data_IF_603392792210
#
_entry.id   IF_603392792210
#
_cell.length_a   1.000
_cell.length_b   1.000
_cell.length_c   1.000
_cell.angle_alpha   90.00
_cell.angle_beta   90.00
_cell.angle_gamma   90.00
#
_symmetry.space_group_name_H-M   'P 1'
#
loop_
_entity.id
_entity.type
_entity.pdbx_description
1 polymer ?
#
# COMPACT_ATOMS: atom_id res chain seq x y z
N UNK A 1 22.53 38.58 19.59
CA UNK A 1 21.37 38.07 20.43
C UNK A 1 20.76 37.05 19.38
N UNK A 2 20.35 35.57 19.68
CA UNK A 2 19.77 34.82 18.98
C UNK A 2 20.79 33.38 18.85
N UNK A 3 21.84 32.67 19.25
CA UNK A 3 21.98 31.23 19.45
C UNK A 3 21.24 30.74 20.28
N UNK A 4 20.98 31.37 21.08
CA UNK A 4 20.75 30.28 22.37
C UNK A 4 19.12 30.00 22.21
N UNK A 5 18.42 30.21 21.27
CA UNK A 5 17.08 29.87 20.90
C UNK A 5 17.27 28.46 20.35
N UNK A 6 18.07 28.89 19.16
CA UNK A 6 18.51 27.14 18.09
C UNK A 6 18.79 25.94 19.13
N UNK A 7 19.72 26.42 20.02
CA UNK A 7 19.94 24.89 21.12
C UNK A 7 18.96 24.08 21.84
N UNK A 8 17.76 24.92 22.14
CA UNK A 8 16.40 24.60 22.70
C UNK A 8 15.23 23.96 21.73
N UNK A 9 15.45 24.31 20.53
CA UNK A 9 14.66 23.55 19.79
C UNK A 9 15.31 21.97 19.04
N UNK A 10 16.75 21.71 18.97
CA UNK A 10 17.18 20.46 19.03
C UNK A 10 16.78 19.35 19.54
N UNK A 11 16.34 18.90 20.54
CA UNK A 11 15.82 17.46 21.50
C UNK A 11 15.11 17.17 21.34
N UNK A 12 14.16 17.74 20.04
CA UNK A 12 13.25 16.69 19.66
C UNK A 12 13.04 16.40 18.36
N UNK A 13 14.16 16.91 17.55
CA UNK A 13 14.62 16.33 15.99
C UNK A 13 14.78 14.88 15.78
N UNK A 14 14.95 13.86 16.72
CA UNK A 14 15.64 12.97 16.64
C UNK A 14 14.35 11.86 16.18
N UNK A 15 13.81 12.09 14.64
CA UNK A 15 12.69 11.63 13.95
C UNK A 15 12.94 10.35 13.94
N UNK A 16 11.72 9.58 14.87
CA UNK A 16 11.88 7.65 14.74
C UNK A 16 12.43 7.66 13.25
N UNK A 17 12.65 7.18 13.06
CA UNK A 17 13.19 6.11 11.82
C UNK A 17 11.65 5.60 11.69
N UNK A 18 11.11 5.90 10.73
CA UNK A 18 10.14 4.94 10.10
C UNK A 18 10.60 4.21 9.41
N UNK A 19 10.65 2.92 9.66
CA UNK A 19 11.29 1.61 9.91
C UNK A 19 9.99 1.14 8.19
N UNK A 20 10.42 1.82 7.08
CA UNK A 20 9.55 1.32 5.77
C UNK A 20 9.48 -0.28 6.04
N UNK A 21 7.61 -0.72 6.11
CA UNK A 21 7.31 -1.51 6.59
C UNK A 21 7.65 -2.58 5.19
N UNK A 22 7.15 -2.42 3.80
CA UNK A 22 7.37 -2.62 2.79
C UNK A 22 9.15 -3.10 2.81
N UNK A 23 10.31 -3.16 2.67
CA UNK A 23 11.19 -3.18 2.86
C UNK A 23 11.26 -4.46 3.58
N UNK A 24 10.67 -4.91 4.97
CA UNK A 24 10.50 -6.23 5.54
C UNK A 24 9.83 -7.29 4.23
N UNK A 25 9.07 -6.81 3.36
CA UNK A 25 8.14 -7.92 2.38
C UNK A 25 8.65 -8.24 1.37
N UNK A 26 10.16 -7.23 0.84
CA UNK A 26 10.32 -7.67 -0.11
C UNK A 26 11.88 -8.81 -0.32
N UNK A 27 11.79 -9.15 0.71
CA UNK A 27 13.17 -10.06 1.18
C UNK A 27 13.17 -11.36 1.22
N UNK A 28 11.48 -11.65 0.99
CA UNK A 28 11.25 -13.37 1.25
C UNK A 28 10.70 -13.69 0.00
N UNK A 29 9.99 -12.92 -0.82
CA UNK A 29 9.15 -13.20 -2.21
C UNK A 29 10.18 -14.08 -2.73
N UNK A 30 9.67 -15.06 -3.26
CA UNK A 30 9.75 -16.00 -4.32
C UNK A 30 9.47 -15.68 -5.84
N UNK A 31 10.31 -16.41 -6.56
CA UNK A 31 10.18 -16.20 -8.05
C UNK A 31 9.02 -15.56 -8.48
N UNK A 32 8.05 -17.08 -8.08
CA UNK A 32 6.80 -16.61 -8.27
C UNK A 32 5.85 -15.76 -8.09
N UNK A 33 6.26 -15.12 -6.47
CA UNK A 33 5.28 -13.97 -6.24
C UNK A 33 6.00 -12.61 -7.64
N UNK A 34 7.14 -12.63 -7.50
CA UNK A 34 7.60 -11.42 -8.33
C UNK A 34 6.78 -11.60 -9.86
N UNK A 35 6.90 -12.61 -10.37
CA UNK A 35 5.95 -13.38 -11.48
C UNK A 35 4.84 -12.48 -11.71
N UNK A 36 3.86 -13.15 -10.72
CA UNK A 36 2.38 -13.08 -10.37
C UNK A 36 2.13 -11.56 -10.22
N UNK A 37 3.17 -10.95 -9.51
CA UNK A 37 2.96 -9.50 -9.58
C UNK A 37 3.18 -8.58 -10.60
N UNK A 38 3.98 -8.94 -11.49
CA UNK A 38 4.32 -8.31 -12.85
C UNK A 38 3.32 -8.78 -13.75
N UNK A 39 2.54 -9.73 -13.58
CA UNK A 39 1.60 -10.15 -14.39
C UNK A 39 0.41 -9.57 -13.75
N UNK A 40 0.03 -9.52 -12.67
CA UNK A 40 -1.45 -8.72 -11.91
C UNK A 40 -1.33 -7.22 -12.49
N UNK A 41 -0.07 -6.46 -12.59
CA UNK A 41 0.01 -5.23 -12.50
C UNK A 41 0.21 -4.37 -13.88
N UNK A 42 0.53 -5.69 -14.94
CA UNK A 42 -0.31 -5.18 -16.62
C UNK A 42 -1.37 -5.82 -17.22
N UNK A 43 -1.74 -7.10 -16.23
CA UNK A 43 -3.08 -7.00 -16.63
C UNK A 43 -4.38 -6.14 -16.21
N UNK A 44 -4.17 -5.63 -15.18
CA UNK A 44 -5.08 -4.51 -14.82
C UNK A 44 -4.84 -2.87 -15.36
N UNK A 45 -3.88 -2.71 -16.49
CA UNK A 45 -4.14 -1.96 -16.99
C UNK A 45 -4.48 -1.32 -17.90
N UNK A 46 -5.11 -0.27 -18.17
CA UNK A 46 -6.33 0.35 -19.41
C UNK A 46 -5.47 -0.25 -20.77
N UNK A 47 -3.86 0.07 -20.91
CA UNK A 47 -3.51 -0.42 -22.04
C UNK A 47 -3.62 -2.01 -22.59
N UNK A 48 -3.47 -2.55 -21.81
CA UNK A 48 -3.39 -4.12 -21.84
C UNK A 48 -4.65 -4.40 -22.03
N UNK A 49 -5.81 -4.33 -21.76
CA UNK A 49 -7.29 -4.49 -22.30
C UNK A 49 -7.61 -4.16 -23.52
N UNK A 50 -7.04 -2.88 -23.64
CA UNK A 50 -7.22 -2.19 -25.33
C UNK A 50 -6.71 -3.49 -26.46
N UNK A 51 -5.47 -3.54 -25.86
CA UNK A 51 -4.48 -4.28 -26.73
C UNK A 51 -5.05 -5.54 -26.97
N UNK A 52 -5.73 -5.99 -25.94
CA UNK A 52 -5.63 -7.53 -25.84
C UNK A 52 -7.32 -7.72 -26.83
N UNK A 53 -8.42 -6.57 -26.47
CA UNK A 53 -9.71 -6.45 -27.48
C UNK A 53 -9.16 -6.23 -28.92
N UNK A 54 -8.06 -5.35 -29.47
CA UNK A 54 -7.03 -4.84 -30.55
C UNK A 54 -6.98 -6.82 -31.13
N UNK A 55 -6.33 -7.42 -30.49
CA UNK A 55 -6.16 -9.01 -30.99
C UNK A 55 -7.65 -9.73 -31.14
N UNK A 56 -8.32 -9.48 -30.47
CA UNK A 56 -9.13 -10.52 -30.47
C UNK A 56 -10.23 -10.41 -31.73
N UNK A 57 -10.17 -9.06 -31.93
CA UNK A 57 -10.83 -8.16 -33.08
C UNK A 57 -9.91 -8.45 -34.52
N UNK A 58 -9.25 -8.58 -34.53
CA UNK A 58 -8.01 -8.95 -35.44
C UNK A 58 -7.67 -10.53 -35.71
N UNK A 59 -7.92 -10.96 -34.83
CA UNK A 59 -8.48 -12.68 -34.47
C UNK A 59 -9.54 -13.24 -35.32
N UNK A 60 -10.63 -12.69 -35.38
CA UNK A 60 -11.99 -12.87 -35.39
C UNK A 60 -11.94 -12.36 -37.36
N UNK A 61 -11.45 -11.47 -37.54
CA UNK A 61 -11.42 -10.62 -39.18
C UNK A 61 -10.43 -11.80 -39.92
N UNK A 62 -9.06 -12.14 -39.23
CA UNK A 62 -8.28 -13.20 -39.89
C UNK A 62 -9.28 -14.29 -40.26
N UNK A 63 -9.69 -14.86 -39.22
CA UNK A 63 -10.28 -16.07 -39.48
C UNK A 63 -11.31 -16.14 -40.17
N UNK A 64 -12.28 -15.38 -40.18
CA UNK A 64 -13.60 -14.69 -41.30
C UNK A 64 -13.33 -14.29 -42.64
N UNK A 65 -12.05 -13.33 -42.34
CA UNK A 65 -12.55 -12.92 -44.00
C UNK A 65 -11.46 -13.12 -44.90
N UNK A 66 -10.20 -13.54 -44.01
CA UNK A 66 -8.99 -13.74 -45.16
C UNK A 66 -8.92 -15.33 -45.35
N UNK A 67 -9.29 -16.36 -44.35
CA UNK A 67 -8.95 -17.72 -44.29
C UNK A 67 -10.39 -18.55 -44.68
N UNK A 68 -11.74 -17.79 -44.53
CA UNK A 68 -12.69 -18.40 -45.50
C UNK A 68 -13.36 -19.82 -44.90
N UNK A 69 -12.44 -20.13 -46.21
CA UNK A 69 -12.62 -21.64 -46.52
C UNK A 69 -11.82 -22.71 -45.49
N UNK A 70 -10.68 -22.42 -45.67
CA UNK A 70 -9.81 -22.89 -44.75
C UNK A 70 -9.86 -22.47 -43.27
N UNK A 71 -10.57 -21.82 -42.63
CA UNK A 71 -10.90 -21.37 -41.37
C UNK A 71 -10.57 -21.97 -40.21
N UNK A 72 -8.95 -21.90 -39.49
CA UNK A 72 -8.44 -22.41 -38.40
C UNK A 72 -9.61 -22.65 -37.31
N UNK A 73 -10.52 -21.97 -37.10
CA UNK A 73 -11.21 -21.20 -36.07
C UNK A 73 -12.47 -20.63 -37.02
N UNK A 74 -13.75 -21.59 -37.60
CA UNK A 74 -14.92 -20.86 -37.96
C UNK A 74 -15.59 -20.63 -36.90
N UNK A 75 -16.82 -19.30 -37.08
CA UNK A 75 -17.58 -19.44 -36.57
C UNK A 75 -18.48 -20.51 -35.97
N UNK A 76 -18.18 -20.43 -34.48
CA UNK A 76 -18.79 -19.75 -33.68
C UNK A 76 -17.14 -19.55 -32.58
N UNK A 77 -16.47 -19.64 -33.64
CA UNK A 77 -14.72 -19.54 -32.65
C UNK A 77 -14.85 -20.28 -31.22
N UNK A 78 -14.78 -21.78 -31.84
CA UNK A 78 -14.49 -22.54 -30.55
C UNK A 78 -12.97 -22.54 -29.49
N UNK A 79 -12.01 -22.64 -30.43
CA UNK A 79 -10.45 -22.48 -30.14
C UNK A 79 -10.26 -21.10 -29.05
N UNK A 80 -11.10 -19.86 -29.95
CA UNK A 80 -10.82 -18.63 -29.08
C UNK A 80 -11.62 -18.47 -27.93
N UNK A 81 -12.98 -18.86 -27.96
CA UNK A 81 -13.86 -19.35 -26.17
C UNK A 81 -12.97 -20.12 -25.20
N UNK A 82 -12.92 -21.77 -26.07
CA UNK A 82 -11.57 -22.20 -24.76
C UNK A 82 -10.89 -21.93 -24.23
N UNK A 83 -10.13 -20.81 -24.59
CA UNK A 83 -8.57 -20.12 -24.38
C UNK A 83 -9.18 -19.14 -23.25
N UNK A 84 -10.03 -18.45 -23.66
CA UNK A 84 -10.70 -17.31 -23.16
C UNK A 84 -11.34 -18.16 -21.48
N UNK A 85 -11.86 -19.21 -21.79
CA UNK A 85 -12.38 -19.65 -20.80
C UNK A 85 -11.19 -19.83 -19.42
N UNK A 86 -10.53 -20.92 -20.04
CA UNK A 86 -8.80 -21.16 -19.47
C UNK A 86 -8.55 -19.68 -18.71
N UNK A 87 -8.02 -18.50 -19.65
CA UNK A 87 -7.86 -17.26 -18.84
C UNK A 87 -8.61 -17.05 -17.70
N UNK A 88 -9.84 -16.44 -18.20
CA UNK A 88 -10.73 -16.69 -16.76
C UNK A 88 -11.01 -17.19 -16.04
N UNK A 89 -11.19 -18.94 -15.88
CA UNK A 89 -10.45 -19.58 -14.49
C UNK A 89 -9.52 -19.62 -13.85
N UNK A 90 -7.74 -19.13 -14.68
CA UNK A 90 -7.22 -18.58 -13.47
C UNK A 90 -7.10 -17.38 -13.10
N UNK A 91 -7.35 -16.51 -13.70
CA UNK A 91 -7.76 -14.82 -13.32
C UNK A 91 -8.24 -14.71 -11.43
N UNK A 92 -9.39 -15.64 -11.47
CA UNK A 92 -9.79 -15.53 -10.08
C UNK A 92 -8.84 -16.22 -8.76
N UNK A 93 -8.18 -17.04 -8.63
CA UNK A 93 -7.35 -17.24 -7.91
C UNK A 93 -6.06 -16.11 -8.06
N UNK A 94 -5.98 -16.26 -9.03
CA UNK A 94 -4.70 -15.07 -8.74
C UNK A 94 -4.94 -13.54 -8.42
N UNK A 95 -6.75 -13.13 -8.72
CA UNK A 95 -7.21 -12.28 -8.13
C UNK A 95 -7.09 -12.28 -6.61
N UNK A 96 -7.49 -13.34 -6.32
CA UNK A 96 -7.58 -13.96 -4.59
C UNK A 96 -6.31 -13.52 -4.29
N UNK A 97 -5.51 -14.31 -4.72
CA UNK A 97 -3.74 -14.53 -4.24
C UNK A 97 -3.55 -13.23 -3.75
N UNK A 98 -3.37 -12.08 -4.76
CA UNK A 98 -3.15 -10.75 -4.91
C UNK A 98 -4.05 -9.87 -3.93
N UNK A 99 -5.56 -10.06 -3.54
CA UNK A 99 -6.06 -9.66 -2.68
C UNK A 99 -5.37 -10.05 -0.99
N UNK A 100 -5.32 -11.50 -1.36
CA UNK A 100 -5.05 -12.30 -0.04
C UNK A 100 -3.42 -11.48 0.52
N UNK A 101 -2.54 -10.94 -0.27
CA UNK A 101 -1.14 -9.86 0.11
C UNK A 101 -1.13 -8.54 0.19
N UNK A 102 -2.49 -7.99 -0.54
CA UNK A 102 -2.84 -6.89 -0.10
C UNK A 102 -3.23 -6.90 1.43
N UNK A 103 -4.45 -7.28 1.69
CA UNK A 103 -5.02 -7.49 2.96
C UNK A 103 -3.92 -7.85 4.24
N UNK A 104 -2.68 -8.68 3.91
CA UNK A 104 -1.78 -9.12 4.59
C UNK A 104 -1.41 -7.50 5.06
N UNK A 105 -1.16 -6.91 3.98
CA UNK A 105 0.11 -5.48 4.44
C UNK A 105 -0.97 -4.70 4.63
N UNK A 106 -2.06 -4.30 4.36
CA UNK A 106 -3.26 -3.28 5.24
C UNK A 106 -3.09 -3.68 6.84
N UNK A 107 -3.22 -5.06 7.05
CA UNK A 107 -3.43 -5.39 8.52
C UNK A 107 -2.42 -4.80 9.29
N UNK A 108 -0.67 -4.90 8.84
CA UNK A 108 0.30 -5.00 8.87
C UNK A 108 0.62 -3.05 9.48
N UNK A 109 -0.08 -2.44 8.51
CA UNK A 109 -0.28 -1.12 8.57
C UNK A 109 -0.71 -0.75 9.64
N UNK A 110 -2.12 -1.30 10.04
CA UNK A 110 -3.38 -0.90 10.86
C UNK A 110 -2.54 -0.99 12.48
N UNK A 111 -1.56 -2.01 12.29
CA UNK A 111 -1.12 -2.74 13.52
C UNK A 111 0.13 -1.51 14.07
N UNK A 112 0.78 -1.09 13.14
CA UNK A 112 2.14 0.16 13.50
C UNK A 112 1.00 1.40 13.81
N UNK A 113 -0.03 1.24 12.90
CA UNK A 113 -0.54 3.05 13.45
C UNK A 113 -1.64 2.69 14.74
N UNK A 114 -1.59 1.54 15.61
CA UNK A 114 -2.18 1.43 16.35
C UNK A 114 -1.15 1.78 17.92
N UNK A 115 -0.08 0.91 17.40
CA UNK A 115 1.49 1.21 18.10
C UNK A 115 1.76 2.65 18.33
N UNK A 116 1.95 3.17 16.95
CA UNK A 116 2.46 4.84 17.01
C UNK A 116 0.98 5.98 18.05
N UNK A 117 -0.14 5.02 17.92
CA UNK A 117 -1.30 6.04 18.56
C UNK A 117 -1.04 5.76 20.04
N UNK A 118 -0.58 4.47 20.44
CA UNK A 118 -0.65 4.52 21.71
C UNK A 118 0.96 5.04 21.85
N UNK A 119 1.64 5.25 21.32
CA UNK A 119 3.06 6.13 22.20
C UNK A 119 2.70 7.45 21.72
N UNK A 120 1.76 7.79 21.22
CA UNK A 120 1.43 9.43 21.43
C UNK A 120 0.64 9.31 22.49
N UNK A 121 -0.11 8.79 22.89
CA UNK A 121 -0.90 9.04 24.18
C UNK A 121 -0.10 9.20 25.57
N UNK A 122 0.69 7.71 25.20
CA UNK A 122 1.97 8.13 26.45
C UNK A 122 2.41 9.10 26.45
N UNK A 123 3.14 9.12 24.95
CA UNK A 123 3.99 11.18 25.07
C UNK A 123 3.02 12.41 25.87
N UNK A 124 1.62 12.26 24.93
CA UNK A 124 1.03 13.42 25.67
C UNK A 124 0.28 13.39 26.87
N UNK A 125 0.32 12.13 28.11
CA UNK A 125 0.40 12.25 29.65
C UNK A 125 1.57 12.55 29.77
N UNK A 126 2.35 11.96 29.18
CA UNK A 126 3.84 13.24 30.02
C UNK A 126 3.68 14.14 29.79
N UNK A 127 3.34 15.04 28.91
CA UNK A 127 3.73 16.08 29.23
C UNK A 127 2.44 16.92 29.44
N UNK A 128 1.45 16.45 29.46
CA UNK A 128 0.46 16.84 30.64
C UNK A 128 1.01 17.06 32.15
N UNK A 129 1.49 15.76 32.75
CA UNK A 129 2.01 15.87 33.79
C UNK A 129 3.27 16.85 33.81
N UNK A 130 3.94 16.84 32.87
CA UNK A 130 5.38 17.93 33.24
C UNK A 130 4.45 19.49 32.67
N UNK A 131 3.55 19.81 32.54
CA UNK A 131 2.36 20.93 32.32
C UNK A 131 2.04 21.44 33.73
N UNK A 132 1.32 20.05 34.60
CA UNK A 132 0.99 20.29 35.66
C UNK A 132 1.74 20.25 36.70
N UNK A 133 2.92 20.17 36.81
CA UNK A 133 3.80 20.35 37.75
C UNK A 133 4.78 22.04 37.39
N UNK A 134 4.87 22.22 36.19
CA UNK A 134 5.36 23.58 36.27
C UNK A 134 4.14 24.69 36.56
N UNK A 135 2.87 24.60 36.91
CA UNK A 135 1.66 24.80 37.10
C UNK A 135 1.63 25.12 38.40
N UNK A 136 2.03 24.01 39.59
CA UNK A 136 1.80 24.28 40.71
C UNK A 136 2.77 24.58 40.98
N UNK A 137 4.15 25.07 40.95
CA UNK A 137 5.34 25.36 40.75
C UNK A 137 5.10 27.04 40.86
N UNK A 138 4.15 27.19 39.58
CA UNK A 138 4.06 28.54 40.07
C UNK A 138 2.95 29.21 40.50
N UNK A 139 2.20 28.60 41.06
CA UNK A 139 1.11 28.70 41.97
C UNK A 139 1.90 28.74 43.44
N UNK A 140 2.63 27.93 43.66
CA UNK A 140 3.14 28.12 44.64
C UNK A 140 4.35 29.27 44.85
N UNK A 141 5.33 29.64 44.04
CA UNK A 141 6.17 31.16 43.89
C UNK A 141 4.81 32.08 43.90
N UNK A 142 3.74 32.53 43.24
CA UNK A 142 3.07 33.49 43.41
C UNK A 142 2.44 33.65 44.66
N UNK A 143 2.20 32.89 45.60
CA UNK A 143 1.64 32.74 46.98
C UNK A 143 2.96 33.29 47.87
N UNK A 144 4.28 32.35 47.74
CA UNK A 144 5.41 32.89 48.60
C UNK A 144 5.61 34.65 48.48
N UNK A 145 5.02 35.12 47.11
CA UNK A 145 5.38 36.10 47.00
C UNK A 145 4.30 37.36 47.37
N UNK A 146 3.48 36.47 48.22
CA UNK A 146 2.25 37.63 48.33
C UNK A 146 2.02 37.50 50.41
N UNK A 147 3.34 36.67 50.86
CA UNK A 147 3.30 37.18 51.86
C UNK A 147 4.97 37.85 52.73
N UNK A 148 5.34 38.25 51.81
CA UNK A 148 7.01 38.93 51.75
C UNK A 148 6.50 40.31 51.34
#
# INVERSE_FOLDING_TARGET
MNTTIRFLTDPFRRTASVRDPNAAFDDTMTLGERLADRVATIGGSWGFISTFCLFLVGWSILNTIVLGARAFDPFPFIFLNLMLSMLAALQAPIIMMSQNRQAAKDRLEARMDYETNLRAEAQINRLLEEVAAIRAELACEGRVRQFA
#
